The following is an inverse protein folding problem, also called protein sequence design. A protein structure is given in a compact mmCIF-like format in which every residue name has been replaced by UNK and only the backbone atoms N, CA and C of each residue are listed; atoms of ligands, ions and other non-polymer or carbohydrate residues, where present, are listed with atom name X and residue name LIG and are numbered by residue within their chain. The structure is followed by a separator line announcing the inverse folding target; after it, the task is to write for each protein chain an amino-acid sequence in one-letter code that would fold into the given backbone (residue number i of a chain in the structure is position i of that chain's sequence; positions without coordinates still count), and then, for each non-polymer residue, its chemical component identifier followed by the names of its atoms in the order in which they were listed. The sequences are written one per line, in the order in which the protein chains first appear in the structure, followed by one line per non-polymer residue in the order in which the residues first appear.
data_IF_923800128732
#
_entry.id   IF_923800128732
#
_cell.length_a   1.000
_cell.length_b   1.000
_cell.length_c   1.000
_cell.angle_alpha   90.00
_cell.angle_beta   90.00
_cell.angle_gamma   90.00
#
_symmetry.space_group_name_H-M   'P 1'
#
loop_
_entity.id
_entity.type
_entity.pdbx_description
1 polymer ?
#
# COMPACT_ATOMS: atom_id res chain seq x y z
N UNK A 1 14.57 0.27 -2.50
CA UNK A 1 13.90 1.56 -2.32
C UNK A 1 14.05 2.32 -3.95
N UNK A 2 14.87 2.61 -4.23
CA UNK A 2 15.02 3.51 -5.51
C UNK A 2 14.34 2.34 -6.52
N UNK A 3 14.96 1.06 -7.02
CA UNK A 3 13.68 0.07 -7.58
C UNK A 3 12.60 -0.61 -7.52
N UNK A 4 12.42 -0.21 -6.34
CA UNK A 4 10.47 -0.15 -5.74
C UNK A 4 9.79 0.94 -6.72
N UNK A 5 10.68 1.88 -6.62
CA UNK A 5 10.04 3.79 -7.09
C UNK A 5 10.41 3.43 -8.81
N UNK A 6 11.12 2.58 -9.22
CA UNK A 6 11.44 2.30 -10.76
C UNK A 6 10.43 1.31 -11.26
N UNK A 7 9.90 -0.03 -10.10
CA UNK A 7 9.18 -0.78 -10.88
C UNK A 7 7.75 -0.12 -10.64
N UNK A 8 7.53 0.66 -9.53
CA UNK A 8 6.17 1.47 -9.31
C UNK A 8 5.76 2.84 -10.10
N UNK A 9 6.91 3.69 -11.03
CA UNK A 9 6.75 3.89 -12.02
C UNK A 9 6.33 3.73 -13.46
N UNK A 10 7.15 2.44 -13.72
CA UNK A 10 6.61 1.72 -15.08
C UNK A 10 5.39 1.29 -15.01
N UNK A 11 5.07 0.53 -13.81
CA UNK A 11 3.62 0.05 -14.10
C UNK A 11 2.26 1.26 -13.91
N UNK A 12 2.82 2.55 -13.37
CA UNK A 12 1.94 3.46 -13.93
C UNK A 12 1.92 3.99 -15.28
N UNK A 13 3.09 4.05 -15.53
CA UNK A 13 2.82 4.26 -16.70
C UNK A 13 2.70 3.06 -17.86
N UNK A 14 2.67 1.81 -17.74
CA UNK A 14 1.71 0.98 -18.19
C UNK A 14 0.21 0.72 -18.07
N UNK A 15 -0.15 0.85 -17.20
CA UNK A 15 -1.45 0.80 -16.72
C UNK A 15 -2.41 1.94 -17.50
N UNK A 16 -1.83 2.97 -18.07
CA UNK A 16 -2.51 4.02 -19.64
C UNK A 16 -1.87 3.17 -20.51
N UNK A 17 -1.17 2.53 -21.18
CA UNK A 17 -1.41 1.53 -22.67
C UNK A 17 -2.04 0.55 -22.09
N UNK A 18 -2.73 -0.45 -21.31
CA UNK A 18 -3.44 -0.76 -21.61
C UNK A 18 -4.97 -0.98 -21.32
N UNK A 19 -5.50 0.26 -21.54
CA UNK A 19 -6.63 0.90 -21.45
C UNK A 19 -6.90 2.16 -20.76
N UNK A 20 -7.67 3.30 -21.14
CA UNK A 20 -8.01 4.58 -20.06
C UNK A 20 -8.70 3.66 -18.94
N UNK A 21 -8.36 4.28 -17.94
CA UNK A 21 -9.16 3.91 -16.81
C UNK A 21 -7.93 2.80 -16.26
N UNK A 22 -7.03 2.08 -16.42
CA UNK A 22 -6.20 0.58 -15.89
C UNK A 22 -6.28 1.25 -14.49
N UNK A 23 -5.78 2.44 -14.13
CA UNK A 23 -5.01 2.88 -13.05
C UNK A 23 -5.93 3.51 -11.87
N UNK A 24 -7.28 3.38 -12.35
CA UNK A 24 -8.26 3.82 -11.64
C UNK A 24 -8.96 2.51 -10.71
N UNK A 25 -9.19 1.48 -11.78
CA UNK A 25 -9.62 0.14 -12.00
C UNK A 25 -8.35 -0.80 -11.04
N UNK A 26 -7.52 -0.18 -11.00
CA UNK A 26 -6.55 -0.90 -10.13
C UNK A 26 -6.56 -0.22 -8.67
N UNK A 27 -6.75 0.88 -8.14
CA UNK A 27 -7.03 1.69 -7.33
C UNK A 27 -8.36 0.58 -7.01
N UNK A 28 -9.72 0.75 -7.15
CA UNK A 28 -10.89 0.51 -6.96
C UNK A 28 -10.63 -1.14 -6.18
N UNK A 29 -9.56 -1.88 -7.02
CA UNK A 29 -9.50 -3.13 -6.49
C UNK A 29 -8.24 -3.27 -5.25
N UNK A 30 -7.71 -2.67 -5.26
CA UNK A 30 -6.94 -2.34 -4.19
C UNK A 30 -7.59 -1.68 -2.73
N UNK A 31 -8.61 -0.88 -2.94
CA UNK A 31 -9.53 -0.45 -2.30
C UNK A 31 -10.42 -1.01 -1.23
N UNK A 32 -10.72 -2.42 -2.65
CA UNK A 32 -11.80 -3.33 -1.70
C UNK A 32 -10.91 -4.44 -1.02
N UNK A 33 -9.51 -4.28 -1.14
CA UNK A 33 -9.03 -5.33 0.10
C UNK A 33 -9.27 -4.91 1.73
N UNK A 34 -9.90 -3.13 2.02
CA UNK A 34 -10.05 -2.87 3.26
C UNK A 34 -11.72 -3.22 3.62
N UNK A 35 -13.09 -3.32 2.91
CA UNK A 35 -14.02 -4.11 3.45
C UNK A 35 -14.11 -5.66 3.40
N UNK A 36 -12.92 -6.09 3.00
CA UNK A 36 -13.12 -7.91 3.36
C UNK A 36 -11.90 -7.56 4.47
N UNK A 37 -11.10 -7.02 4.88
CA UNK A 37 -9.85 -7.06 5.71
C UNK A 37 -10.92 -6.48 6.72
N UNK A 38 -11.86 -5.55 6.90
CA UNK A 38 -12.66 -5.31 8.03
C UNK A 38 -13.62 -6.23 8.60
N UNK A 39 -14.40 -6.87 7.37
CA UNK A 39 -14.95 -8.23 7.57
C UNK A 39 -14.84 -9.07 8.14
N UNK A 40 -13.38 -9.36 7.53
CA UNK A 40 -12.58 -10.40 8.16
C UNK A 40 -11.95 -10.33 10.03
N UNK A 41 -11.44 -8.89 9.94
CA UNK A 41 -10.84 -8.41 11.46
C UNK A 41 -12.00 -8.50 12.56
N UNK A 42 -13.00 -7.48 12.14
CA UNK A 42 -13.54 -7.05 13.26
C UNK A 42 -15.23 -7.85 13.46
N UNK A 43 -15.28 -8.95 11.88
CA UNK A 43 -16.50 -9.33 12.35
C UNK A 43 -16.01 -11.30 12.24
N UNK A 44 -15.18 -11.68 11.64
CA UNK A 44 -14.76 -12.78 12.41
C UNK A 44 -14.16 -13.08 13.21
N UNK A 45 -12.47 -12.58 13.42
CA UNK A 45 -11.24 -12.51 14.25
C UNK A 45 -11.81 -11.66 15.49
N UNK A 46 -13.10 -10.69 15.47
CA UNK A 46 -13.83 -10.23 16.56
C UNK A 46 -12.44 -8.75 17.51
N UNK A 47 -11.68 -8.27 16.14
CA UNK A 47 -10.41 -7.39 16.87
C UNK A 47 -9.57 -8.01 17.57
N UNK A 48 -9.45 -9.83 17.68
CA UNK A 48 -8.17 -10.16 17.98
C UNK A 48 -7.69 -10.64 17.15
N UNK A 49 -5.90 -10.53 16.65
CA UNK A 49 -4.98 -11.51 15.60
C UNK A 49 -5.15 -12.18 16.37
N UNK A 50 -4.70 -13.90 15.64
CA UNK A 50 -4.63 -15.08 15.66
C UNK A 50 -2.88 -15.01 16.60
N UNK A 51 -2.77 -16.10 17.35
CA UNK A 51 -1.52 -16.05 18.56
C UNK A 51 -0.54 -15.72 17.55
N UNK A 52 0.05 -16.86 16.89
CA UNK A 52 0.64 -16.70 15.82
C UNK A 52 1.25 -15.81 14.77
N UNK A 53 0.27 -15.10 14.69
CA UNK A 53 0.44 -13.98 14.09
C UNK A 53 1.19 -12.52 15.12
N UNK A 54 0.42 -12.73 15.71
CA UNK A 54 1.39 -11.64 16.85
C UNK A 54 2.18 -12.16 17.36
N UNK A 55 2.81 -13.38 17.94
CA UNK A 55 4.25 -13.98 17.92
C UNK A 55 5.12 -13.43 16.58
N UNK A 56 5.07 -14.14 15.32
CA UNK A 56 5.48 -13.89 14.08
C UNK A 56 5.72 -12.27 13.51
N UNK A 57 4.42 -11.19 14.13
CA UNK A 57 4.70 -9.83 13.86
C UNK A 57 5.77 -9.40 14.98
N UNK A 58 6.12 -10.03 16.25
CA UNK A 58 6.46 -9.41 17.34
C UNK A 58 5.75 -8.54 17.50
N UNK A 59 4.29 -8.45 17.76
CA UNK A 59 3.60 -7.47 18.37
C UNK A 59 3.17 -7.30 19.46
N UNK A 60 3.72 -8.25 20.44
CA UNK A 60 3.99 -8.08 22.00
C UNK A 60 5.01 -7.41 22.36
N UNK A 61 4.62 -6.70 23.80
CA UNK A 61 5.59 -5.87 24.94
C UNK A 61 6.93 -6.56 24.99
N UNK A 62 7.78 -6.67 23.49
CA UNK A 62 9.26 -7.11 23.50
C UNK A 62 10.06 -5.85 23.76
N UNK A 63 10.75 -5.82 24.82
CA UNK A 63 11.69 -4.51 25.08
C UNK A 63 12.72 -4.29 23.66
N UNK A 64 12.44 -3.59 22.70
CA UNK A 64 13.63 -3.05 21.64
C UNK A 64 12.18 -2.89 20.53
N UNK A 65 10.87 -3.59 20.59
CA UNK A 65 10.17 -3.28 19.00
C UNK A 65 9.88 -1.57 19.65
N UNK A 66 10.28 -1.08 18.68
CA UNK A 66 9.65 0.57 19.19
C UNK A 66 9.44 0.79 17.08
N UNK A 67 8.26 1.46 16.88
CA UNK A 67 8.07 1.80 15.48
C UNK A 67 8.55 2.98 14.94
N UNK A 68 10.29 2.47 15.05
CA UNK A 68 10.66 3.62 14.94
C UNK A 68 11.19 4.26 13.01
N UNK A 69 10.13 4.30 12.28
CA UNK A 69 9.86 4.53 11.44
C UNK A 69 9.25 6.30 11.07
N UNK A 70 8.79 6.71 12.25
CA UNK A 70 8.23 7.87 12.56
C UNK A 70 7.56 8.54 11.44
N UNK A 71 7.64 9.60 11.04
CA UNK A 71 7.28 10.03 9.82
C UNK A 71 7.47 9.62 8.15
N UNK A 72 9.03 8.40 8.32
CA UNK A 72 9.75 8.66 6.87
C UNK A 72 8.35 7.56 6.06
N UNK A 73 7.27 6.56 6.70
CA UNK A 73 6.46 6.31 5.78
C UNK A 73 5.39 7.08 4.79
N UNK A 74 5.24 7.89 5.64
CA UNK A 74 3.85 8.97 5.29
C UNK A 74 4.61 9.60 3.90
N UNK A 75 6.26 10.12 4.14
CA UNK A 75 7.08 10.73 3.25
C UNK A 75 6.93 9.65 2.13
N UNK A 76 7.60 8.53 2.62
CA UNK A 76 7.41 7.62 1.15
C UNK A 76 6.32 7.45 0.28
N UNK A 77 5.28 7.23 0.80
CA UNK A 77 3.45 7.47 0.19
C UNK A 77 3.51 8.75 -0.52
N UNK A 78 3.85 10.24 -0.10
CA UNK A 78 3.43 11.08 -0.82
C UNK A 78 3.87 10.73 -2.22
N UNK A 79 5.72 10.77 -1.68
CA UNK A 79 6.51 10.72 -2.73
C UNK A 79 6.38 9.80 -4.01
N UNK A 80 5.57 8.67 -3.46
CA UNK A 80 4.89 7.82 -4.47
C UNK A 80 3.70 8.09 -5.70
N UNK A 81 3.22 8.55 -4.46
CA UNK A 81 1.97 9.77 -5.07
C UNK A 81 2.21 10.58 -6.29
N UNK A 82 2.82 11.37 -5.88
CA UNK A 82 3.73 12.32 -6.78
C UNK A 82 4.09 11.61 -8.10
N UNK A 83 5.19 10.76 -7.80
CA UNK A 83 5.59 10.00 -9.15
C UNK A 83 4.35 9.26 -10.09
N UNK A 84 3.42 8.80 -9.81
CA UNK A 84 2.55 8.04 -10.12
C UNK A 84 1.42 9.79 -10.83
N UNK A 85 1.22 10.42 -10.39
CA UNK A 85 1.04 11.78 -10.76
C UNK A 85 1.77 12.36 -11.67
N UNK A 86 3.12 12.88 -11.75
CA UNK A 86 3.81 13.04 -12.43
C UNK A 86 4.00 12.63 -13.68
N UNK A 87 3.88 10.74 -13.61
CA UNK A 87 4.24 9.98 -14.97
C UNK A 87 2.75 10.15 -15.67
N UNK A 88 1.68 10.30 -14.58
CA UNK A 88 0.06 10.28 -15.25
C UNK A 88 0.12 11.90 -16.79
N UNK A 89 1.13 12.68 -15.95
CA UNK A 89 0.73 14.18 -16.40
C UNK A 89 1.50 14.22 -17.62
N UNK A 90 2.62 13.82 -17.87
CA UNK A 90 4.14 13.19 -18.85
C UNK A 90 2.91 12.47 -19.68
N UNK A 91 2.39 11.24 -19.76
CA UNK A 91 2.13 11.14 -20.60
C UNK A 91 0.31 11.76 -21.34
N UNK A 92 -0.22 12.48 -20.62
CA UNK A 92 -1.59 13.07 -21.42
C UNK A 92 -1.28 14.70 -21.92
N UNK A 93 0.33 15.08 -21.51
CA UNK A 93 0.52 16.22 -22.51
C UNK A 93 1.31 15.82 -23.70
#
# INVERSE_FOLDING_TARGET
VLMSFVNMAVAGLGANTWGQGTLLTGFVIVFLAVPFFVYRHYIQDKGVYPVNMVEDMHLGEEAGVSARAGVLPYVALAAAGLVVVAGHLWVTS
#
